data_IF_921704383941
#
_entry.id   IF_921704383941
#
_cell.length_a   1.000
_cell.length_b   1.000
_cell.length_c   1.000
_cell.angle_alpha   90.00
_cell.angle_beta   90.00
_cell.angle_gamma   90.00
#
_symmetry.space_group_name_H-M   'P 1'
#
loop_
_entity.id
_entity.type
_entity.pdbx_description
1 polymer ?
#
# COMPACT_ATOMS: atom_id res chain seq x y z
N UNK A 1 22.79 -17.39 -13.78
CA UNK A 1 22.45 -16.21 -14.33
C UNK A 1 20.79 -16.20 -13.44
N UNK A 2 20.92 -15.84 -12.10
CA UNK A 2 20.31 -15.66 -10.86
C UNK A 2 19.21 -14.43 -11.75
N UNK A 3 17.53 -14.62 -11.07
CA UNK A 3 16.36 -13.58 -11.56
C UNK A 3 16.61 -12.63 -11.10
N UNK A 4 17.80 -11.92 -10.49
CA UNK A 4 17.98 -10.84 -9.42
C UNK A 4 18.78 -9.69 -10.91
N UNK A 5 19.13 -9.94 -11.91
CA UNK A 5 20.18 -9.37 -12.70
C UNK A 5 18.86 -8.67 -13.89
N UNK A 6 17.52 -8.36 -13.55
CA UNK A 6 16.81 -8.20 -14.49
C UNK A 6 15.76 -6.96 -14.47
N UNK A 7 16.26 -6.55 -13.50
CA UNK A 7 15.68 -5.09 -13.39
C UNK A 7 16.40 -3.71 -13.73
N UNK A 8 15.84 -4.08 -15.05
CA UNK A 8 16.03 -2.36 -15.39
C UNK A 8 15.69 -1.33 -14.69
N UNK A 9 17.01 -0.51 -14.94
CA UNK A 9 16.14 0.95 -14.18
C UNK A 9 15.17 1.46 -15.86
N UNK A 10 14.81 2.36 -15.75
CA UNK A 10 14.70 3.67 -17.07
C UNK A 10 14.47 4.62 -16.48
N UNK A 11 15.74 5.36 -17.36
CA UNK A 11 16.02 6.98 -16.84
C UNK A 11 14.84 7.57 -17.49
N UNK A 12 13.76 8.30 -16.71
CA UNK A 12 13.34 9.57 -16.77
C UNK A 12 13.71 10.58 -16.66
N UNK A 13 14.41 12.12 -17.51
CA UNK A 13 14.76 13.17 -16.42
C UNK A 13 13.64 13.57 -15.67
N UNK A 14 14.34 14.22 -14.71
CA UNK A 14 13.52 15.13 -13.28
C UNK A 14 12.34 14.40 -12.97
N UNK A 15 12.50 13.11 -12.39
CA UNK A 15 11.59 11.72 -11.81
C UNK A 15 12.36 11.01 -11.23
N UNK A 16 12.22 10.67 -9.75
CA UNK A 16 12.48 9.36 -9.37
C UNK A 16 12.97 7.95 -10.41
N UNK A 17 14.60 7.39 -10.46
CA UNK A 17 14.37 6.53 -11.34
C UNK A 17 13.80 5.30 -11.11
N UNK A 18 12.69 5.25 -12.01
CA UNK A 18 12.00 4.10 -12.18
C UNK A 18 11.93 2.76 -12.83
N UNK A 19 11.69 1.76 -12.18
CA UNK A 19 11.97 0.65 -12.97
C UNK A 19 11.58 0.20 -13.81
N UNK A 20 10.28 1.01 -14.62
CA UNK A 20 9.59 0.61 -15.41
C UNK A 20 8.39 1.68 -15.60
N UNK A 21 8.00 1.49 -16.62
CA UNK A 21 7.19 2.51 -17.19
C UNK A 21 5.56 2.88 -16.56
N UNK A 22 5.52 3.87 -16.26
CA UNK A 22 3.93 4.12 -14.99
C UNK A 22 2.91 2.74 -15.97
N UNK A 23 2.34 2.53 -14.87
CA UNK A 23 1.42 1.63 -15.57
C UNK A 23 -0.22 1.82 -15.30
N UNK A 24 -1.25 1.67 -15.85
CA UNK A 24 -2.36 1.61 -15.15
C UNK A 24 -3.28 0.75 -16.33
N UNK A 25 -4.30 0.23 -15.65
CA UNK A 25 -5.25 -0.62 -16.51
C UNK A 25 -6.20 -0.13 -16.97
N UNK A 26 -6.34 -0.67 -18.28
CA UNK A 26 -7.91 0.42 -18.99
C UNK A 26 -8.84 -0.13 -19.00
N UNK A 27 -9.22 -1.08 -18.76
CA UNK A 27 -10.17 -2.19 -19.16
C UNK A 27 -11.70 -1.61 -18.03
N UNK A 28 -11.55 -0.87 -17.15
CA UNK A 28 -12.74 -0.30 -16.69
C UNK A 28 -13.02 1.11 -17.20
N UNK A 29 -12.49 2.20 -17.51
CA UNK A 29 -12.75 2.92 -18.26
C UNK A 29 -11.91 4.33 -19.54
N UNK A 30 -11.21 2.95 -20.18
CA UNK A 30 -10.63 3.28 -21.29
C UNK A 30 -9.40 4.48 -21.33
N UNK A 31 -9.15 4.54 -20.17
CA UNK A 31 -7.82 5.14 -20.08
C UNK A 31 -6.51 4.70 -18.55
N UNK A 32 -5.87 4.58 -18.47
CA UNK A 32 -5.03 4.03 -17.17
C UNK A 32 -5.83 4.66 -15.82
N UNK A 33 -5.84 3.46 -14.98
CA UNK A 33 -6.57 3.42 -13.72
C UNK A 33 -6.41 2.31 -12.49
N UNK A 34 -5.19 2.71 -11.92
CA UNK A 34 -4.72 1.43 -10.62
C UNK A 34 -4.11 2.53 -9.68
N UNK A 35 -4.95 1.84 -8.67
CA UNK A 35 -4.33 2.72 -7.46
C UNK A 35 -3.81 1.63 -6.86
N UNK A 36 -3.08 2.26 -5.25
CA UNK A 36 -2.99 1.17 -3.83
C UNK A 36 -2.39 -0.63 -4.20
N UNK A 37 -1.51 -0.12 -5.17
CA UNK A 37 -0.30 -1.04 -4.88
C UNK A 37 0.33 -2.22 -4.23
N UNK A 38 0.62 -3.33 -4.12
CA UNK A 38 0.84 -4.02 -3.18
C UNK A 38 1.34 -5.17 -4.40
N UNK A 39 2.87 -5.81 -4.05
CA UNK A 39 3.27 -6.24 -4.67
C UNK A 39 4.60 -7.54 -4.12
N UNK A 40 4.38 -8.55 -4.79
CA UNK A 40 4.96 -9.66 -4.13
C UNK A 40 5.82 -10.67 -5.01
N UNK A 41 6.52 -11.70 -4.50
CA UNK A 41 7.47 -12.66 -5.72
C UNK A 41 6.57 -13.57 -5.38
N UNK A 42 5.61 -14.77 -6.15
CA UNK A 42 5.26 -15.96 -5.90
C UNK A 42 5.04 -16.54 -7.61
N UNK A 43 5.45 -17.47 -6.56
CA UNK A 43 5.41 -19.06 -7.93
C UNK A 43 6.20 -18.55 -9.09
N UNK A 44 7.72 -17.75 -8.60
CA UNK A 44 8.54 -17.54 -9.97
C UNK A 44 8.22 -16.20 -11.04
N UNK A 45 7.00 -15.35 -10.82
CA UNK A 45 6.91 -14.20 -10.78
C UNK A 45 6.37 -13.61 -10.22
N UNK A 46 6.51 -12.17 -10.24
CA UNK A 46 5.62 -10.75 -9.57
C UNK A 46 4.36 -10.74 -10.21
N UNK A 47 3.94 -10.39 -8.57
CA UNK A 47 2.09 -10.46 -8.90
C UNK A 47 1.56 -9.05 -8.36
N UNK A 48 0.85 -8.31 -8.58
CA UNK A 48 0.38 -6.84 -8.42
C UNK A 48 -0.90 -6.41 -8.39
N UNK A 49 -1.21 -6.50 -7.11
CA UNK A 49 -2.64 -6.51 -6.05
C UNK A 49 -3.03 -4.78 -6.76
N UNK A 50 -3.80 -4.62 -6.68
CA UNK A 50 -4.39 -2.64 -6.89
C UNK A 50 -5.67 -2.86 -6.94
N UNK A 51 -6.28 -1.66 -6.77
CA UNK A 51 -7.44 -1.19 -6.95
C UNK A 51 -8.32 -0.85 -8.22
N UNK A 52 -8.98 -1.46 -8.25
CA UNK A 52 -9.63 -1.09 -9.93
C UNK A 52 -10.85 -0.18 -9.75
N UNK A 53 -11.76 0.77 -10.36
CA UNK A 53 -12.56 1.95 -9.62
C UNK A 53 -13.90 0.89 -10.37
N UNK A 54 -14.85 1.70 -10.21
CA UNK A 54 -15.96 1.68 -10.66
C UNK A 54 -16.36 1.65 -11.84
N UNK A 55 -17.37 1.19 -13.04
CA UNK A 55 -17.05 1.28 -14.25
C UNK A 55 -17.44 2.95 -14.65
N UNK A 56 -17.99 3.57 -13.98
CA UNK A 56 -18.41 4.95 -14.17
C UNK A 56 -17.91 6.08 -12.95
N UNK A 57 -17.52 7.15 -12.90
CA UNK A 57 -17.17 8.16 -12.32
C UNK A 57 -17.80 8.83 -11.23
N UNK A 58 -19.21 8.43 -11.29
CA UNK A 58 -20.38 9.24 -10.85
C UNK A 58 -20.55 8.10 -9.88
N UNK A 59 -20.20 7.01 -9.80
CA UNK A 59 -20.60 5.54 -9.15
C UNK A 59 -19.32 5.63 -7.64
N UNK A 60 -19.71 5.70 -6.42
CA UNK A 60 -18.73 5.41 -5.28
C UNK A 60 -18.64 3.04 -5.46
N UNK A 61 -19.69 2.53 -6.13
CA UNK A 61 -19.88 0.99 -5.53
C UNK A 61 -19.40 0.30 -6.39
N UNK A 62 -18.47 -0.72 -6.25
CA UNK A 62 -18.22 -1.25 -7.87
C UNK A 62 -16.94 -1.12 -7.53
N UNK A 63 -15.85 -0.65 -6.79
CA UNK A 63 -14.67 -0.78 -6.75
C UNK A 63 -13.85 -2.49 -6.48
N UNK A 64 -13.19 -2.89 -7.16
CA UNK A 64 -12.03 -4.33 -7.10
C UNK A 64 -11.06 -4.36 -7.09
N UNK A 65 -10.51 -5.25 -6.16
CA UNK A 65 -9.16 -5.74 -6.33
C UNK A 65 -8.94 -6.46 -8.13
N UNK A 66 -7.85 -5.98 -8.45
CA UNK A 66 -7.25 -6.05 -9.51
C UNK A 66 -5.78 -7.20 -9.20
N UNK A 67 -5.87 -7.98 -9.88
CA UNK A 67 -4.46 -8.90 -9.87
C UNK A 67 -3.66 -8.67 -11.65
N UNK A 68 -2.92 -7.95 -11.63
CA UNK A 68 -2.11 -8.00 -12.52
C UNK A 68 -0.34 -9.13 -12.09
N UNK A 69 0.35 -9.20 -13.33
CA UNK A 69 1.50 -10.15 -13.30
C UNK A 69 2.78 -9.76 -14.26
N UNK A 70 3.97 -9.80 -13.96
CA UNK A 70 4.86 -9.61 -14.53
C UNK A 70 6.36 -9.99 -13.99
N UNK A 71 7.15 -10.77 -15.60
CA UNK A 71 8.08 -11.81 -14.73
C UNK A 71 9.68 -10.27 -14.79
N UNK A 72 9.52 -9.13 -14.87
CA UNK A 72 10.59 -8.20 -15.30
C UNK A 72 10.19 -7.09 -14.34
N UNK A 73 8.60 -6.93 -13.57
CA UNK A 73 8.31 -5.55 -12.85
C UNK A 73 8.61 -4.48 -14.09
N UNK A 74 8.38 -4.76 -15.26
CA UNK A 74 8.27 -3.58 -16.50
C UNK A 74 7.03 -3.20 -17.15
N UNK A 75 7.00 -4.81 -17.13
CA UNK A 75 5.87 -5.40 -18.46
C UNK A 75 4.77 -6.30 -17.38
N UNK A 76 3.39 -5.44 -17.23
CA UNK A 76 2.17 -5.87 -16.37
C UNK A 76 1.39 -6.21 -17.11
N UNK A 77 0.47 -7.28 -16.97
CA UNK A 77 -0.74 -7.47 -17.41
C UNK A 77 -1.86 -7.89 -16.49
N UNK A 78 -2.80 -7.16 -16.53
CA UNK A 78 -3.97 -7.67 -15.60
C UNK A 78 -4.71 -9.21 -15.74
N UNK A 79 -4.36 -10.20 -15.10
CA UNK A 79 -4.88 -11.58 -15.53
C UNK A 79 -5.88 -11.88 -14.20
N UNK A 80 -6.45 -10.99 -13.17
CA UNK A 80 -8.02 -11.41 -13.00
C UNK A 80 -8.39 -10.13 -12.51
N UNK A 81 -9.71 -10.39 -11.49
CA UNK A 81 -10.33 -8.95 -10.97
C UNK A 81 -10.63 -9.86 -9.78
N UNK A 82 -11.06 -9.73 -8.76
CA UNK A 82 -11.48 -10.41 -7.40
C UNK A 82 -13.20 -10.13 -7.46
N UNK A 83 -13.58 -11.49 -7.49
CA UNK A 83 -15.45 -11.31 -7.55
C UNK A 83 -15.42 -10.85 -5.60
N UNK A 84 -16.64 -9.75 -5.17
CA UNK A 84 -16.72 -9.67 -3.42
C UNK A 84 -16.90 -11.20 -3.44
N UNK A 85 -16.49 -11.76 -2.01
CA UNK A 85 -16.55 -12.62 -1.24
C UNK A 85 -17.20 -12.77 -0.64
N UNK A 86 -18.08 -11.48 0.05
CA UNK A 86 -19.83 -11.86 0.88
C UNK A 86 -20.44 -10.79 0.57
N UNK A 87 -21.31 -10.16 1.51
CA UNK A 87 -22.12 -9.35 1.94
C UNK A 87 -21.46 -8.11 2.34
N UNK A 88 -20.23 -8.44 3.27
CA UNK A 88 -19.63 -7.17 3.76
C UNK A 88 -18.40 -6.47 2.64
N UNK A 89 -18.36 -6.89 1.35
CA UNK A 89 -17.38 -6.59 0.48
C UNK A 89 -18.76 -6.00 -0.88
N UNK A 90 -19.54 -6.69 -0.72
CA UNK A 90 -20.68 -6.18 -1.69
C UNK A 90 -20.43 -5.16 -2.66
N UNK A 91 -20.55 -4.25 -1.94
CA UNK A 91 -20.37 -2.69 -2.23
C UNK A 91 -18.94 -2.32 -2.68
N UNK A 92 -17.87 -3.07 -2.78
CA UNK A 92 -16.49 -2.96 -2.95
C UNK A 92 -15.38 -3.46 -2.67
N UNK A 93 -14.79 -3.86 -2.23
CA UNK A 93 -13.11 -3.78 -1.96
C UNK A 93 -11.65 -3.23 -2.60
N UNK A 94 -10.88 -2.80 -2.02
CA UNK A 94 -9.86 -1.86 -2.31
C UNK A 94 -9.10 -2.08 -1.48
N UNK A 95 -7.86 -1.24 -1.64
CA UNK A 95 -6.57 -0.83 -0.82
C UNK A 95 -6.16 -2.86 -0.36
N UNK A 96 -5.22 -3.24 -1.61
CA UNK A 96 -5.22 -5.01 -1.48
C UNK A 96 -3.62 -4.94 -0.27
N UNK A 97 -3.28 -5.44 0.76
CA UNK A 97 -2.28 -5.49 1.17
C UNK A 97 -1.90 -6.95 1.22
N UNK A 98 -0.69 -7.56 0.42
CA UNK A 98 -0.49 -9.26 -0.08
C UNK A 98 0.37 -9.42 0.44
N UNK A 99 0.98 -10.71 1.34
CA UNK A 99 2.14 -11.26 1.93
C UNK A 99 1.81 -12.67 1.74
N UNK A 100 3.05 -13.18 1.66
CA UNK A 100 3.47 -14.92 1.33
C UNK A 100 4.00 -15.30 2.84
N UNK A 101 2.86 -16.01 3.13
CA UNK A 101 3.39 -17.18 4.33
C UNK A 101 3.21 -18.42 4.08
N UNK A 102 4.15 -19.34 4.73
CA UNK A 102 4.11 -20.93 4.14
C UNK A 102 3.87 -21.82 2.65
N UNK A 103 4.25 -20.50 1.85
CA UNK A 103 4.19 -20.98 0.58
C UNK A 103 3.16 -20.26 -0.12
N UNK A 104 1.46 -19.97 0.55
CA UNK A 104 0.60 -19.51 0.32
C UNK A 104 0.48 -17.94 0.21
N UNK A 105 -0.26 -16.97 -0.81
CA UNK A 105 -0.74 -15.51 -0.60
C UNK A 105 -1.93 -15.41 0.48
N UNK A 106 -1.76 -14.68 1.08
CA UNK A 106 -2.23 -13.82 1.95
C UNK A 106 -2.67 -12.81 1.34
N UNK A 107 -4.04 -12.49 1.45
CA UNK A 107 -4.60 -10.89 0.47
C UNK A 107 -4.95 -10.06 1.87
N UNK A 108 -4.97 -9.14 2.18
CA UNK A 108 -5.91 -8.22 3.22
C UNK A 108 -6.42 -6.68 2.35
N UNK A 109 -7.76 -6.57 2.37
CA UNK A 109 -7.83 -5.65 1.95
C UNK A 109 -9.44 -5.10 2.25
N UNK A 110 -9.63 -3.79 1.72
CA UNK A 110 -10.75 -2.99 2.77
C UNK A 110 -12.04 -3.33 2.07
N UNK A 111 -13.04 -3.68 2.80
CA UNK A 111 -14.53 -3.46 1.97
C UNK A 111 -14.49 -1.46 2.10
N UNK A 112 -14.99 -1.40 0.97
CA UNK A 112 -15.01 0.09 0.70
C UNK A 112 -16.78 0.50 0.15
N UNK A 113 -17.21 2.12 0.74
CA UNK A 113 -18.15 2.23 0.51
C UNK A 113 -19.46 2.23 1.55
N UNK A 114 -18.52 1.74 2.39
CA UNK A 114 -19.75 1.76 4.30
C UNK A 114 -18.89 3.10 5.03
N UNK A 115 -18.65 4.10 4.55
CA UNK A 115 -17.56 4.92 5.41
C UNK A 115 -17.04 4.38 6.92
N UNK A 116 -17.78 4.57 7.94
CA UNK A 116 -17.27 4.16 9.21
C UNK A 116 -17.03 2.83 9.55
N UNK A 117 -17.77 2.01 8.83
CA UNK A 117 -18.22 0.89 8.54
C UNK A 117 -17.07 -0.43 7.92
N UNK A 118 -16.27 0.58 7.00
CA UNK A 118 -15.39 -0.43 6.29
C UNK A 118 -14.27 -0.66 7.37
N UNK A 119 -14.04 -1.93 7.05
CA UNK A 119 -12.74 -2.72 7.73
C UNK A 119 -11.96 -3.76 6.76
N UNK A 120 -10.73 -4.41 7.55
CA UNK A 120 -10.15 -5.44 6.50
C UNK A 120 -10.18 -6.78 6.70
N UNK A 121 -10.34 -7.04 5.51
CA UNK A 121 -11.24 -8.21 5.74
C UNK A 121 -9.39 -9.01 4.80
N UNK A 122 -10.11 -10.66 5.40
CA UNK A 122 -8.23 -11.14 4.63
C UNK A 122 -9.34 -12.72 3.55
N UNK A 123 -8.86 -12.90 2.61
CA UNK A 123 -8.35 -14.29 2.06
C UNK A 123 -6.96 -15.19 1.52
N UNK A 124 -7.02 -16.27 1.44
CA UNK A 124 -5.84 -16.98 1.09
C UNK A 124 -6.07 -17.62 -0.16
N UNK A 125 -4.90 -17.89 -0.87
CA UNK A 125 -4.56 -18.57 -2.12
C UNK A 125 -3.27 -19.27 -2.18
N UNK A 126 -3.51 -20.12 -2.90
CA UNK A 126 -2.32 -21.08 -3.48
C UNK A 126 -1.62 -21.05 -4.63
N UNK A 127 -2.53 -20.23 -5.32
CA UNK A 127 -1.96 -19.66 -6.81
C UNK A 127 -1.78 -18.35 -7.01
N UNK A 128 -2.20 -17.49 -5.95
CA UNK A 128 -2.30 -15.99 -5.94
C UNK A 128 -3.38 -15.31 -6.68
N UNK A 129 -4.05 -15.99 -7.38
CA UNK A 129 -5.00 -15.35 -8.65
C UNK A 129 -6.55 -15.65 -8.04
N UNK A 130 -6.54 -17.66 -7.26
CA UNK A 130 -7.72 -17.77 -6.94
C UNK A 130 -7.25 -17.76 -5.21
N UNK A 131 -8.70 -17.03 -4.62
CA UNK A 131 -8.72 -16.49 -3.56
C UNK A 131 -10.05 -17.19 -2.58
N UNK A 132 -9.54 -17.81 -1.56
CA UNK A 132 -11.08 -18.23 -0.54
C UNK A 132 -10.79 -16.98 0.95
N UNK A 133 -12.26 -16.95 0.93
CA UNK A 133 -12.42 -15.76 2.15
C UNK A 133 -12.14 -16.55 3.48
N UNK A 134 -11.42 -15.98 4.17
CA UNK A 134 -11.51 -15.96 5.66
C UNK A 134 -13.24 -16.41 6.57
N UNK A 135 -13.57 -17.06 6.72
CA UNK A 135 -15.02 -17.36 7.22
C UNK A 135 -14.83 -16.29 8.47
N UNK A 136 -14.55 -15.88 9.13
CA UNK A 136 -14.13 -14.38 10.01
C UNK A 136 -14.53 -13.09 9.40
N UNK A 137 -14.37 -12.86 8.07
CA UNK A 137 -14.49 -11.58 7.82
C UNK A 137 -15.74 -10.65 8.09
N UNK A 138 -15.61 -9.85 8.18
CA UNK A 138 -14.39 -9.01 8.44
C UNK A 138 -13.33 -9.19 9.50
N UNK A 139 -11.92 -9.60 9.49
CA UNK A 139 -11.15 -9.57 10.23
C UNK A 139 -10.23 -8.57 10.94
N UNK A 140 -10.12 -7.45 11.03
CA UNK A 140 -9.97 -6.23 11.53
C UNK A 140 -10.80 -5.07 11.55
N UNK A 141 -11.10 -4.73 12.69
CA UNK A 141 -11.76 -3.39 12.90
C UNK A 141 -10.80 -2.50 14.47
N UNK A 142 -10.99 -0.97 14.18
CA UNK A 142 -9.92 -0.98 15.52
C UNK A 142 -11.52 -0.41 16.47
N UNK A 143 -10.98 -0.40 17.52
CA UNK A 143 -11.44 0.29 18.69
C UNK A 143 -10.84 1.47 19.32
N UNK A 144 -11.24 1.81 20.59
CA UNK A 144 -10.83 3.28 21.27
C UNK A 144 -11.32 5.06 20.67
N UNK A 145 -11.10 5.76 21.42
CA UNK A 145 -11.91 6.82 21.45
C UNK A 145 -11.60 8.03 20.55
N UNK A 146 -10.09 7.73 20.61
CA UNK A 146 -9.52 8.27 18.68
C UNK A 146 -9.55 8.06 17.67
N UNK A 147 -10.74 6.78 17.39
CA UNK A 147 -10.73 6.38 15.88
C UNK A 147 -12.13 6.52 16.06
N UNK A 148 -12.63 6.82 14.27
CA UNK A 148 -14.23 6.32 14.32
C UNK A 148 -14.36 5.47 14.05
N UNK A 149 -13.56 3.87 14.14
CA UNK A 149 -13.89 2.81 14.29
C UNK A 149 -13.77 2.05 12.90
N UNK A 150 -12.79 3.07 11.62
CA UNK A 150 -12.90 2.56 10.13
C UNK A 150 -11.60 1.95 10.26
N UNK A 151 -11.46 0.70 9.45
CA UNK A 151 -9.96 0.51 9.02
C UNK A 151 -9.92 0.22 7.56
N UNK A 152 -8.85 0.84 7.10
CA UNK A 152 -8.43 0.84 5.47
C UNK A 152 -6.89 1.21 5.13
N UNK A 153 -6.76 0.67 4.26
CA UNK A 153 -5.35 0.86 3.79
C UNK A 153 -4.29 0.27 4.44
N UNK A 154 -4.58 -1.64 4.46
CA UNK A 154 -3.98 -2.72 5.45
C UNK A 154 -2.63 -2.74 4.66
N UNK A 155 -1.37 -2.63 4.85
CA UNK A 155 0.03 -3.34 4.90
C UNK A 155 0.35 -4.36 5.64
N UNK A 156 1.14 -5.31 5.78
CA UNK A 156 1.71 -6.23 6.42
C UNK A 156 2.98 -6.76 6.25
N UNK A 157 3.45 -6.92 7.20
CA UNK A 157 4.87 -7.42 7.40
C UNK A 157 5.21 -8.82 8.00
N UNK A 158 5.80 -9.63 8.12
CA UNK A 158 5.78 -10.54 8.98
C UNK A 158 7.05 -10.67 9.67
N UNK A 159 7.27 -10.81 10.72
CA UNK A 159 8.60 -11.16 11.91
C UNK A 159 8.52 -12.82 11.94
N UNK A 160 9.29 -13.08 12.97
CA UNK A 160 9.41 -14.57 13.39
C UNK A 160 8.77 -14.72 13.88
N UNK A 161 7.59 -14.16 14.74
CA UNK A 161 6.52 -14.58 15.40
C UNK A 161 5.49 -14.08 15.17
N UNK A 162 4.92 -13.11 14.63
CA UNK A 162 4.17 -12.05 14.44
C UNK A 162 4.20 -11.44 12.98
N UNK A 163 2.57 -11.24 12.68
CA UNK A 163 2.04 -11.01 11.35
C UNK A 163 1.56 -9.11 11.75
N UNK A 164 2.59 -8.52 11.31
CA UNK A 164 2.25 -6.76 12.15
C UNK A 164 1.49 -6.44 11.07
N UNK A 165 0.15 -5.72 10.99
CA UNK A 165 -0.54 -4.79 10.23
C UNK A 165 -0.59 -3.09 10.36
N UNK A 166 0.01 -2.58 9.51
CA UNK A 166 -0.66 -1.17 9.78
C UNK A 166 -1.81 -0.95 9.00
N UNK A 167 -2.74 0.05 9.61
CA UNK A 167 -3.78 0.03 9.06
C UNK A 167 -4.44 1.59 9.11
N UNK A 168 -5.34 2.08 8.76
CA UNK A 168 -5.93 3.43 8.44
C UNK A 168 -7.07 4.17 9.14
N UNK A 169 -7.12 4.79 9.61
CA UNK A 169 -8.85 5.59 10.22
C UNK A 169 -8.80 6.53 10.13
N UNK A 170 -10.00 7.46 10.33
CA UNK A 170 -10.06 9.13 11.22
C UNK A 170 -10.42 9.43 12.23
N UNK A 171 -10.24 9.94 12.77
CA UNK A 171 -10.69 10.95 14.34
C UNK A 171 -12.46 10.91 14.03
N UNK A 172 -12.78 10.59 15.52
CA UNK A 172 -14.40 10.63 15.87
C UNK A 172 -15.05 11.83 14.34
N UNK A 173 -14.56 12.62 14.07
CA UNK A 173 -15.14 14.17 13.61
C UNK A 173 -15.19 13.38 11.92
N UNK A 174 -14.50 12.21 11.40
CA UNK A 174 -13.95 11.66 9.96
C UNK A 174 -13.12 12.94 9.27
N UNK A 175 -11.94 13.73 9.88
CA UNK A 175 -11.66 15.06 9.09
C UNK A 175 -10.36 14.51 9.42
N UNK A 176 -9.71 13.99 10.15
CA UNK A 176 -7.85 13.79 9.80
C UNK A 176 -7.86 12.28 10.20
N UNK A 177 -6.86 12.08 9.26
CA UNK A 177 -6.59 10.82 9.03
C UNK A 177 -5.31 10.11 9.44
N UNK A 178 -5.23 8.75 10.12
CA UNK A 178 -4.21 9.08 10.84
C UNK A 178 -4.04 7.35 10.42
N UNK A 179 -2.82 6.71 11.11
CA UNK A 179 -2.35 4.99 11.31
C UNK A 179 -2.30 5.14 12.26
N UNK A 180 -2.89 3.59 12.24
CA UNK A 180 -2.99 2.25 13.43
C UNK A 180 -2.15 0.87 12.94
N UNK A 181 -1.68 0.62 14.21
CA UNK A 181 -0.86 -0.31 13.81
C UNK A 181 -1.31 -1.55 14.93
N UNK A 182 -1.64 -2.80 14.76
CA UNK A 182 -2.33 -4.44 15.45
C UNK A 182 -0.81 -5.59 14.80
N UNK A 183 -1.10 -6.45 15.73
CA UNK A 183 -0.71 -7.85 15.05
C UNK A 183 -1.36 -8.85 15.65
N UNK A 184 -1.04 -10.21 14.90
CA UNK A 184 -1.70 -11.47 14.97
C UNK A 184 -0.14 -12.46 15.23
N UNK A 185 -0.78 -13.54 16.04
CA UNK A 185 0.53 -14.68 15.97
C UNK A 185 0.75 -15.26 14.34
N UNK A 186 1.78 -15.72 13.60
CA UNK A 186 2.21 -15.93 12.71
C UNK A 186 1.42 -17.35 12.48
N UNK A 187 1.12 -18.23 13.19
CA UNK A 187 0.61 -19.42 13.31
C UNK A 187 -0.96 -19.70 13.56
N UNK A 188 -1.68 -17.98 14.05
CA UNK A 188 -3.54 -17.97 13.79
C UNK A 188 -4.06 -18.15 12.44
N UNK A 189 -5.47 -18.14 12.75
CA UNK A 189 -6.27 -18.15 11.20
C UNK A 189 -6.43 -16.90 10.99
N UNK A 190 -6.03 -15.37 11.73
CA UNK A 190 -6.14 -14.43 11.28
C UNK A 190 -7.40 -13.82 11.81
N UNK A 191 -8.07 -14.45 12.28
CA UNK A 191 -9.81 -14.15 12.29
C UNK A 191 -9.47 -12.79 13.69
N UNK A 192 -10.86 -12.69 13.97
CA UNK A 192 -10.89 -11.22 14.38
C UNK A 192 -10.35 -11.21 15.82
N UNK A 193 -10.36 -12.48 16.53
CA UNK A 193 -9.91 -12.27 17.97
C UNK A 193 -8.36 -12.41 18.09
N UNK A 194 -7.62 -12.51 16.60
CA UNK A 194 -6.37 -13.21 16.93
C UNK A 194 -5.74 -11.61 16.87
N UNK A 195 -6.29 -10.81 16.12
CA UNK A 195 -5.50 -9.38 16.56
C UNK A 195 -5.52 -8.70 17.57
N UNK A 196 -4.06 -8.50 18.01
CA UNK A 196 -3.43 -7.36 19.07
C UNK A 196 -3.45 -6.13 18.03
N UNK A 197 -4.88 -5.21 18.66
CA UNK A 197 -4.00 -3.64 18.24
C UNK A 197 -3.34 -2.74 19.46
N UNK A 198 -1.99 -2.59 18.99
CA UNK A 198 -0.84 -1.83 19.14
C UNK A 198 -1.65 -0.45 19.59
N UNK A 199 -1.64 0.32 18.85
CA UNK A 199 -2.62 1.61 18.61
C UNK A 199 -3.93 1.75 20.03
N UNK A 200 -4.03 1.53 21.04
CA UNK A 200 -5.33 1.17 21.98
C UNK A 200 -5.66 2.96 22.25
N UNK A 201 -4.28 3.32 22.68
CA UNK A 201 -4.67 5.13 23.36
C UNK A 201 -4.38 6.23 22.58
N UNK A 202 -4.08 5.99 21.28
CA UNK A 202 -3.98 7.03 20.18
C UNK A 202 -3.13 6.52 18.87
N UNK A 203 -3.16 7.32 17.98
CA UNK A 203 -2.16 6.89 16.51
C UNK A 203 -1.15 6.24 16.94
N UNK A 204 -0.75 5.27 15.98
CA UNK A 204 0.68 5.20 15.62
C UNK A 204 1.92 6.41 14.79
N UNK A 205 1.15 7.20 14.17
CA UNK A 205 1.20 8.43 13.58
C UNK A 205 0.10 9.27 13.15
N UNK A 206 0.17 10.62 13.62
CA UNK A 206 -0.91 11.41 13.13
C UNK A 206 -0.18 12.64 12.40
N UNK A 207 -0.78 13.29 11.37
CA UNK A 207 -0.29 14.65 10.69
C UNK A 207 0.22 15.50 11.67
N UNK A 208 1.74 15.71 11.57
CA UNK A 208 2.31 16.74 12.24
C UNK A 208 3.16 17.39 10.89
N UNK A 209 3.42 17.16 10.09
CA UNK A 209 4.33 17.72 9.01
C UNK A 209 3.22 18.87 8.35
N UNK A 210 3.78 20.03 7.69
CA UNK A 210 3.07 20.78 6.68
C UNK A 210 2.86 20.23 5.49
N UNK A 211 3.19 19.32 4.77
CA UNK A 211 3.28 18.50 3.63
C UNK A 211 2.11 17.42 3.75
N UNK A 212 2.09 16.71 5.07
CA UNK A 212 0.62 15.71 5.70
C UNK A 212 -0.56 16.41 6.05
N UNK A 213 -0.47 17.67 5.77
CA UNK A 213 -1.93 18.74 6.00
C UNK A 213 -2.71 17.96 6.89
N UNK A 214 -3.74 17.29 6.96
CA UNK A 214 -4.97 16.51 7.55
C UNK A 214 -4.73 14.83 7.52
N UNK A 215 -3.66 14.44 6.88
CA UNK A 215 -4.34 12.90 6.06
C UNK A 215 -3.12 12.35 6.36
N UNK A 216 -2.57 11.22 7.03
CA UNK A 216 -1.71 10.33 6.90
C UNK A 216 -2.51 9.04 6.11
N UNK A 217 -2.03 8.69 5.03
CA UNK A 217 -2.45 7.23 5.01
C UNK A 217 -1.50 5.86 3.72
N UNK A 218 -1.92 4.92 3.60
CA UNK A 218 -1.29 3.96 2.64
C UNK A 218 -0.33 3.22 3.45
N UNK A 219 -0.11 3.39 4.57
CA UNK A 219 1.38 2.52 5.27
C UNK A 219 1.96 1.25 4.37
N UNK A 220 3.51 1.30 4.31
CA UNK A 220 3.96 0.34 3.47
C UNK A 220 4.72 -0.17 4.61
N UNK A 221 5.05 -1.20 4.49
CA UNK A 221 5.91 -2.02 5.81
C UNK A 221 6.93 -2.53 5.73
N UNK A 222 8.29 -2.68 5.66
CA UNK A 222 9.49 -3.29 6.08
C UNK A 222 9.86 -3.77 6.75
N UNK A 223 10.41 -5.12 7.32
CA UNK A 223 11.16 -5.62 8.72
C UNK A 223 12.32 -6.10 8.18
N UNK A 224 13.56 -5.60 8.51
CA UNK A 224 15.04 -5.86 8.89
C UNK A 224 15.95 -6.93 10.03
N UNK A 225 14.80 -7.57 10.85
CA UNK A 225 15.19 -8.19 11.75
C UNK A 225 15.28 -7.56 13.12
N UNK A 226 15.61 -6.40 13.11
CA UNK A 226 15.30 -5.79 14.23
C UNK A 226 14.82 -3.86 14.47
N UNK A 227 14.31 -3.40 12.95
CA UNK A 227 13.72 -2.31 13.13
C UNK A 227 12.92 -2.58 12.00
N UNK A 228 11.29 -1.88 12.25
CA UNK A 228 10.10 -1.62 10.93
C UNK A 228 10.86 -0.55 10.35
N UNK A 229 10.83 -0.51 8.80
CA UNK A 229 10.54 1.17 8.33
C UNK A 229 8.79 0.98 7.48
N UNK A 230 8.65 2.20 7.84
CA UNK A 230 7.12 2.41 7.17
C UNK A 230 7.04 3.52 6.32
N UNK A 231 6.72 3.56 4.90
CA UNK A 231 6.73 4.33 4.45
C UNK A 231 4.87 4.80 4.36
N UNK A 232 4.45 5.93 4.48
CA UNK A 232 3.51 6.57 4.20
C UNK A 232 2.79 7.45 3.22
N UNK A 233 2.14 7.94 3.11
CA UNK A 233 1.52 8.91 2.28
C UNK A 233 0.21 9.98 2.51
N UNK A 234 1.16 11.60 2.87
CA UNK A 234 0.80 12.29 3.19
C UNK A 234 -0.20 13.74 2.35
N UNK A 235 -0.95 14.12 2.94
CA UNK A 235 -1.70 14.75 2.20
C UNK A 235 -2.82 13.79 1.87
N UNK A 236 -3.97 14.24 1.50
CA UNK A 236 -5.45 13.46 0.69
C UNK A 236 -4.95 13.59 -0.44
N UNK A 237 -5.48 12.67 -1.75
CA UNK A 237 -5.30 12.79 -2.74
C UNK A 237 -5.51 13.99 -3.75
N UNK A 238 -4.24 14.16 -4.55
CA UNK A 238 -4.38 15.25 -5.47
C UNK A 238 -4.01 17.00 -4.21
N UNK A 239 -3.12 16.96 -3.01
CA UNK A 239 -3.62 18.15 -2.43
C UNK A 239 -1.87 18.26 -2.25
N UNK A 240 -1.17 17.91 -2.74
CA UNK A 240 -0.35 17.03 -3.62
C UNK A 240 -0.51 15.93 -2.52
N UNK A 241 -0.40 14.85 -2.57
CA UNK A 241 0.14 13.41 -1.78
C UNK A 241 1.10 13.34 -1.98
N UNK A 242 2.03 12.91 -1.05
CA UNK A 242 3.80 12.90 -0.65
C UNK A 242 3.98 11.43 -0.19
N UNK A 243 5.23 10.80 -0.46
CA UNK A 243 5.34 9.85 0.35
C UNK A 243 6.54 10.12 1.47
N UNK A 244 6.27 10.02 2.85
CA UNK A 244 7.12 9.91 3.72
C UNK A 244 7.72 8.56 4.10
N UNK A 245 8.55 8.64 5.56
CA UNK A 245 8.91 7.61 6.24
C UNK A 245 8.88 7.67 7.74
N UNK A 246 8.97 6.63 8.30
CA UNK A 246 8.94 6.47 9.98
C UNK A 246 9.40 5.27 9.89
N UNK A 247 10.37 4.98 11.36
CA UNK A 247 11.16 3.93 11.73
C UNK A 247 10.25 3.79 12.95
N UNK A 248 10.07 1.84 13.98
CA UNK A 248 9.68 1.83 15.15
C UNK A 248 10.83 0.42 15.42
N UNK A 249 11.02 0.66 16.58
CA UNK A 249 11.67 -0.99 16.69
C UNK A 249 10.74 -2.03 17.73
N UNK A 250 9.70 -1.71 17.93
CA UNK A 250 8.33 -2.69 18.80
C UNK A 250 7.04 -2.67 17.88
N UNK A 251 6.77 -1.63 16.62
CA UNK A 251 5.67 -1.53 16.16
C UNK A 251 4.85 -0.11 16.68
N UNK A 252 4.63 -0.01 17.97
CA UNK A 252 4.21 0.46 18.85
C UNK A 252 3.84 2.28 18.99
N UNK A 253 5.30 2.41 18.92
CA UNK A 253 6.12 4.27 18.68
C UNK A 253 6.63 4.04 17.32
N UNK A 254 6.61 5.17 16.65
CA UNK A 254 6.78 5.74 15.51
C UNK A 254 7.39 6.66 15.69
N UNK A 255 8.72 6.74 14.79
CA UNK A 255 9.47 7.92 14.94
C UNK A 255 9.69 8.46 13.66
N UNK A 256 9.08 9.53 12.85
CA UNK A 256 9.49 10.00 11.75
C UNK A 256 11.28 10.25 11.38
N UNK A 257 11.59 9.71 9.97
CA UNK A 257 12.62 9.74 9.33
C UNK A 257 13.75 11.56 9.28
N UNK A 258 12.56 11.62 8.75
CA UNK A 258 12.73 13.56 8.15
C UNK A 258 11.34 14.10 8.16
N UNK A 259 12.06 16.01 7.47
CA UNK A 259 10.77 16.72 8.13
C UNK A 259 10.20 16.53 6.45
N UNK A 260 10.85 16.26 5.47
CA UNK A 260 10.49 16.48 4.09
C UNK A 260 9.96 15.23 3.21
N UNK A 261 9.07 14.97 2.48
CA UNK A 261 8.86 13.87 1.74
C UNK A 261 10.22 13.13 1.39
N UNK A 262 10.35 12.16 1.31
CA UNK A 262 11.41 11.03 0.39
C UNK A 262 11.01 10.89 -0.37
N UNK A 263 9.45 11.03 -1.23
CA UNK A 263 9.33 11.12 -2.71
C UNK A 263 7.91 11.85 -2.74
N UNK A 264 8.30 13.13 -3.47
CA UNK A 264 7.79 14.58 -3.69
C UNK A 264 6.76 14.09 -4.48
N UNK A 265 6.01 15.12 -4.61
CA UNK A 265 5.65 15.13 -6.08
C UNK A 265 6.08 15.90 -7.22
N UNK A 266 5.95 15.50 -8.53
CA UNK A 266 7.02 16.11 -9.10
C UNK A 266 6.67 17.35 -9.96
N UNK A 267 7.91 17.64 -10.28
CA UNK A 267 7.49 18.80 -11.28
C UNK A 267 6.60 18.89 -12.05
N UNK A 268 6.22 19.86 -12.49
CA UNK A 268 4.91 20.76 -13.85
C UNK A 268 5.89 19.85 -15.16
N UNK A 269 4.50 18.97 -15.70
CA UNK A 269 5.12 18.27 -16.90
C UNK A 269 5.26 16.86 -16.42
N UNK A 270 5.51 16.13 -15.45
CA UNK A 270 6.24 14.80 -14.82
C UNK A 270 4.86 14.21 -14.68
N UNK A 271 4.66 12.91 -15.06
CA UNK A 271 3.64 12.25 -14.60
C UNK A 271 3.41 11.88 -13.25
N UNK A 272 3.71 12.60 -12.28
CA UNK A 272 3.60 11.95 -10.79
C UNK A 272 3.38 13.62 -10.10
N UNK A 273 3.20 14.72 -11.73
CA UNK A 273 2.83 16.26 -11.12
C UNK A 273 1.78 16.61 -9.86
N UNK A 274 0.90 15.95 -9.87
CA UNK A 274 -0.61 16.56 -9.00
C UNK A 274 -0.60 15.05 -7.81
N UNK A 275 0.28 14.03 -7.99
CA UNK A 275 0.35 13.32 -6.62
C UNK A 275 1.32 12.10 -7.01
N UNK A 276 2.36 11.68 -5.76
CA UNK A 276 3.04 10.74 -5.99
C UNK A 276 2.61 10.06 -4.25
N UNK A 277 1.46 8.79 -4.32
CA UNK A 277 1.12 8.79 -2.89
C UNK A 277 1.19 6.86 -3.29
N UNK A 278 0.10 6.43 -1.97
CA UNK A 278 -0.12 5.16 -1.58
C UNK A 278 1.34 4.11 -2.28
N UNK A 279 2.28 4.37 -1.31
CA UNK A 279 3.23 3.31 -1.36
C UNK A 279 3.48 2.02 -1.42
N UNK A 280 3.94 0.77 -2.26
CA UNK A 280 3.75 -0.70 -1.37
C UNK A 280 5.23 -0.79 -1.48
N UNK A 281 5.45 -2.05 -0.80
CA UNK A 281 7.36 -1.91 -1.07
C UNK A 281 7.12 -3.39 -0.87
N UNK A 282 8.58 -3.90 -1.78
CA UNK A 282 8.90 -5.33 -2.28
C UNK A 282 10.35 -5.17 -2.02
N UNK A 283 10.62 -6.19 -1.12
CA UNK A 283 11.94 -6.47 -0.87
C UNK A 283 13.11 -7.04 -1.59
N UNK A 284 14.02 -6.66 -1.98
CA UNK A 284 15.23 -6.99 -2.73
C UNK A 284 16.15 -7.68 -1.61
N UNK A 285 16.33 -8.26 -0.82
CA UNK A 285 17.09 -8.79 0.03
C UNK A 285 17.30 -7.67 1.03
N UNK A 286 18.56 -7.56 2.07
CA UNK A 286 18.24 -6.91 3.25
C UNK A 286 18.11 -5.67 3.14
N UNK A 287 19.20 -5.27 2.42
CA UNK A 287 19.36 -3.80 2.36
C UNK A 287 19.33 -3.21 1.28
N UNK A 288 18.17 -3.64 0.74
CA UNK A 288 16.97 -2.93 -0.96
C UNK A 288 15.83 -3.71 -1.43
N UNK A 289 15.24 -2.87 -2.09
CA UNK A 289 13.66 -3.39 -2.69
C UNK A 289 13.05 -2.10 -3.43
N UNK A 290 12.20 -2.11 -3.85
CA UNK A 290 11.03 -1.41 -4.87
C UNK A 290 10.20 -0.70 -4.39
N UNK A 291 9.98 0.66 -4.14
CA UNK A 291 8.51 1.46 -3.97
C UNK A 291 7.96 1.44 -4.78
N UNK A 292 6.87 1.07 -5.11
CA UNK A 292 5.37 0.96 -6.02
C UNK A 292 4.55 2.39 -5.44
N UNK A 293 3.99 2.86 -6.14
CA UNK A 293 3.43 4.34 -5.91
C UNK A 293 2.23 4.35 -7.04
N UNK A 294 1.11 4.80 -6.49
CA UNK A 294 0.24 5.37 -7.16
C UNK A 294 0.43 6.81 -8.08
N UNK A 295 0.22 7.32 -8.84
CA UNK A 295 0.53 8.94 -9.19
C UNK A 295 -0.22 9.19 -10.34
N UNK A 296 -0.16 10.26 -10.25
CA UNK A 296 -0.92 11.56 -11.51
C UNK A 296 -0.62 12.51 -11.93
N UNK A 297 -0.75 12.66 -13.56
CA UNK A 297 -0.57 14.88 -13.43
C UNK A 297 -1.93 15.26 -13.88
N UNK A 298 -2.85 14.91 -13.84
CA UNK A 298 -4.13 15.73 -14.35
C UNK A 298 -5.30 15.40 -13.06
N UNK A 299 -5.10 15.71 -11.99
CA UNK A 299 -6.13 15.85 -10.47
C UNK A 299 -6.76 14.45 -10.53
N UNK A 300 -6.47 13.17 -11.02
CA UNK A 300 -7.17 12.08 -10.49
C UNK A 300 -7.66 11.30 -11.53
N UNK A 301 -8.17 12.37 -13.06
CA UNK A 301 -8.62 11.44 -14.33
C UNK A 301 -7.88 10.54 -14.35
N UNK A 302 -6.83 10.22 -14.76
CA UNK A 302 -5.85 8.92 -14.96
C UNK A 302 -4.98 8.74 -13.79
N UNK A 303 -4.68 7.49 -13.34
CA UNK A 303 -3.72 6.75 -12.45
C UNK A 303 -2.85 5.88 -13.01
N UNK A 304 -1.79 5.91 -12.13
CA UNK A 304 -0.94 5.33 -12.49
C UNK A 304 0.13 4.76 -11.43
N UNK A 305 0.67 3.59 -11.98
CA UNK A 305 1.81 3.16 -10.51
C UNK A 305 2.60 3.13 -10.95
N UNK A 306 3.74 3.74 -10.71
CA UNK A 306 5.23 3.57 -11.42
C UNK A 306 5.80 2.57 -9.73
N UNK A 307 7.32 2.66 -9.95
CA UNK A 307 8.35 1.72 -9.53
C UNK A 307 9.57 2.59 -9.30
N UNK A 308 10.70 2.77 -7.82
CA UNK A 308 11.55 3.17 -7.74
C UNK A 308 12.47 2.36 -6.79
N UNK A 309 13.34 2.03 -7.67
CA UNK A 309 14.66 1.37 -6.42
C UNK A 309 14.65 2.05 -5.18
N UNK A 310 14.96 1.39 -3.93
CA UNK A 310 15.31 2.11 -2.47
C UNK A 310 16.36 1.35 -2.45
N UNK A 311 17.44 1.53 -1.53
CA UNK A 311 18.52 1.09 -0.84
C UNK A 311 18.17 1.97 0.76
N UNK A 312 19.14 0.82 1.70
CA UNK A 312 18.71 1.00 2.71
C UNK A 312 20.32 1.39 3.55
N UNK A 313 20.46 2.34 4.41
CA UNK A 313 21.81 2.29 5.31
C UNK A 313 20.87 2.35 6.48
N UNK A 314 21.06 0.87 7.62
CA UNK A 314 20.21 0.32 8.38
C UNK A 314 18.60 0.38 8.16
N UNK A 315 17.84 1.17 9.10
CA UNK A 315 16.54 1.26 8.89
C UNK A 315 16.55 2.86 7.89
N UNK A 316 17.70 3.47 7.54
CA UNK A 316 16.71 4.87 6.51
C UNK A 316 16.95 4.57 4.99
N UNK A 317 15.74 4.75 4.24
CA UNK A 317 15.58 4.23 2.84
C UNK A 317 16.45 5.53 2.26
N UNK A 318 17.22 5.23 0.79
CA UNK A 318 17.37 6.37 -0.01
C UNK A 318 16.83 6.08 -1.29
N UNK A 319 16.39 6.89 -1.79
CA UNK A 319 15.75 7.12 -3.31
C UNK A 319 16.34 7.71 -3.88
N UNK A 320 17.32 7.18 -4.92
CA UNK A 320 17.64 8.02 -6.14
C UNK A 320 17.16 9.15 -7.62
N UNK A 321 17.02 10.00 -6.97
CA UNK A 321 16.50 10.99 -8.19
C UNK A 321 17.59 11.43 -9.37
N UNK A 322 17.12 11.78 -10.33
CA UNK A 322 17.75 11.64 -11.44
C UNK A 322 18.10 13.46 -11.54
N UNK A 323 18.63 14.46 -11.47
CA UNK A 323 18.85 15.49 -10.87
C UNK A 323 20.11 16.52 -10.20
N UNK A 324 20.62 15.92 -9.66
CA UNK A 324 21.68 15.98 -9.56
C UNK A 324 23.30 15.89 -10.48
N UNK A 325 23.41 16.30 -11.58
CA UNK A 325 24.44 16.69 -12.58
C UNK A 325 24.75 17.69 -12.05
N UNK A 326 25.22 18.31 -11.24
CA UNK A 326 26.24 19.56 -10.90
C UNK A 326 26.62 20.10 -12.83
#
# INVERSE_FOLDING_TARGET
>A
MTADDALGSIDLPGTPRLVGAPWGDTSRRGRPYAKDPSVIRFGGRYLLYCSLPSGSDDVAEGWSVAVAESDDLVSWRTVAVLPPFGDHDATGAAAPGAVVLDGRVHLFFQTYGRGREDAICHAVSDDGIAFTPNPANPVFAPSGDWTCGRAIDADLVATDEHLVLAWVTRDPEMRIQMLGTARAPLDSAFGRADWEQLSVDGPALAPELPWEQECIEAPALRWDGTTFTMFYAGAYNNCPQQIGWATSTDARTWTRGADEPLIPAGPVGAWNHSESGHPGFLADGPDAGVLFFQANADDGHTWRIGATRVSFDGATPRVEFHGDAA
#
